data_IF_750101997128
#
_entry.id   IF_750101997128
#
_cell.length_a   1.000
_cell.length_b   1.000
_cell.length_c   1.000
_cell.angle_alpha   90.00
_cell.angle_beta   90.00
_cell.angle_gamma   90.00
#
_symmetry.space_group_name_H-M   'P 1'
#
loop_
_entity.id
_entity.type
_entity.pdbx_description
1 polymer ?
#
# COMPACT_ATOMS: atom_id res chain seq x y z
N UNK A 1 43.41 10.07 -62.41
CA UNK A 1 42.70 11.16 -61.23
C UNK A 1 42.19 10.07 -60.35
N UNK A 2 42.72 10.19 -59.15
CA UNK A 2 42.03 9.21 -58.15
C UNK A 2 40.98 10.04 -57.35
N UNK A 3 39.76 9.39 -56.92
CA UNK A 3 38.37 9.90 -56.58
C UNK A 3 39.33 9.90 -55.00
N UNK A 4 39.30 10.81 -54.05
CA UNK A 4 39.60 10.77 -52.64
C UNK A 4 38.35 10.64 -52.11
N UNK A 5 38.03 9.28 -51.07
CA UNK A 5 36.62 9.19 -50.46
C UNK A 5 36.77 9.84 -49.40
N UNK A 6 35.96 10.70 -49.20
CA UNK A 6 35.63 11.63 -47.89
C UNK A 6 34.80 10.80 -46.77
N UNK A 7 35.90 10.03 -45.87
CA UNK A 7 34.82 8.96 -44.68
C UNK A 7 34.85 10.10 -43.74
N UNK A 8 33.68 10.76 -43.73
CA UNK A 8 32.95 11.54 -42.82
C UNK A 8 32.59 10.60 -41.44
N UNK A 9 33.73 10.43 -41.21
CA UNK A 9 33.47 10.37 -39.88
C UNK A 9 33.18 11.61 -38.69
N UNK A 10 31.56 11.63 -38.84
CA UNK A 10 31.91 12.71 -37.75
C UNK A 10 32.79 12.96 -36.37
N UNK A 11 33.39 13.70 -35.76
CA UNK A 11 34.67 14.37 -34.93
C UNK A 11 33.10 13.98 -33.72
N UNK A 12 33.57 12.70 -32.88
CA UNK A 12 32.94 12.87 -31.33
C UNK A 12 33.81 14.26 -30.71
N UNK A 13 33.10 15.23 -30.41
CA UNK A 13 33.42 16.18 -29.65
C UNK A 13 33.61 15.46 -28.24
N UNK A 14 35.01 15.20 -27.60
CA UNK A 14 35.35 14.60 -26.04
C UNK A 14 35.34 16.14 -25.63
N UNK A 15 34.23 16.07 -24.42
CA UNK A 15 34.38 17.22 -23.28
C UNK A 15 34.94 16.56 -22.49
N UNK A 16 35.98 16.74 -21.07
CA UNK A 16 36.40 16.49 -19.81
C UNK A 16 35.37 17.26 -18.93
N UNK A 17 34.70 16.58 -18.28
CA UNK A 17 33.96 16.58 -17.28
C UNK A 17 34.71 16.21 -16.07
N UNK A 18 34.43 17.12 -15.13
CA UNK A 18 34.61 16.50 -13.73
C UNK A 18 33.76 15.72 -13.47
N UNK A 19 34.34 14.47 -12.58
CA UNK A 19 33.19 13.20 -12.21
C UNK A 19 32.66 13.92 -10.77
N UNK A 20 33.39 14.95 -9.54
CA UNK A 20 32.58 15.06 -8.72
C UNK A 20 31.11 15.82 -9.32
N UNK A 21 31.29 16.82 -10.44
CA UNK A 21 30.34 17.83 -11.05
C UNK A 21 29.12 16.86 -11.68
N UNK A 22 29.95 15.64 -12.52
CA UNK A 22 28.94 15.11 -13.23
C UNK A 22 28.31 14.08 -12.01
N UNK A 23 28.91 12.99 -11.61
CA UNK A 23 27.58 12.92 -10.00
C UNK A 23 27.01 13.38 -9.48
N UNK A 24 27.19 14.99 -9.35
CA UNK A 24 26.20 15.73 -8.16
C UNK A 24 25.18 15.97 -9.33
N UNK A 25 25.10 16.10 -10.62
CA UNK A 25 24.39 16.61 -11.20
C UNK A 25 23.44 15.23 -11.88
N UNK A 26 24.13 13.76 -12.49
CA UNK A 26 23.24 12.83 -12.49
C UNK A 26 22.64 12.34 -11.18
N UNK A 27 23.35 12.58 -10.22
CA UNK A 27 22.59 12.54 -8.81
C UNK A 27 20.72 13.19 -8.76
N UNK A 28 21.06 14.70 -8.69
CA UNK A 28 20.01 15.53 -8.62
C UNK A 28 18.75 15.10 -9.82
N UNK A 29 19.63 14.57 -10.81
CA UNK A 29 18.84 14.53 -11.64
C UNK A 29 17.43 13.18 -11.28
N UNK A 30 18.63 12.11 -10.99
CA UNK A 30 17.89 10.94 -10.32
C UNK A 30 16.99 11.06 -9.19
N UNK A 31 17.17 12.38 -7.89
CA UNK A 31 16.12 12.31 -7.02
C UNK A 31 15.15 13.24 -7.46
N UNK A 32 15.38 14.41 -8.65
CA UNK A 32 13.85 14.63 -8.90
C UNK A 32 13.02 13.49 -9.65
N UNK A 33 13.68 13.02 -10.83
CA UNK A 33 12.82 11.84 -10.75
C UNK A 33 12.28 11.20 -10.04
N UNK A 34 12.82 10.26 -9.07
CA UNK A 34 12.24 9.64 -7.87
C UNK A 34 11.09 10.24 -7.44
N UNK A 35 11.74 11.73 -6.91
CA UNK A 35 10.31 12.56 -6.03
C UNK A 35 9.37 12.56 -6.84
N UNK A 36 9.47 13.06 -7.97
CA UNK A 36 7.51 13.57 -8.98
C UNK A 36 7.38 12.44 -9.34
N UNK A 37 8.34 11.34 -9.98
CA UNK A 37 7.13 10.45 -11.08
C UNK A 37 8.01 9.39 -10.71
N UNK A 38 7.91 8.87 -9.10
CA UNK A 38 7.87 7.22 -8.52
C UNK A 38 7.60 7.16 -7.49
N UNK A 39 7.98 7.47 -6.15
CA UNK A 39 7.56 7.44 -4.85
C UNK A 39 6.28 7.71 -4.37
N UNK A 40 6.69 9.27 -4.68
CA UNK A 40 5.33 10.02 -3.96
C UNK A 40 3.60 10.36 -4.15
N UNK A 41 2.51 10.19 -4.09
CA UNK A 41 1.40 10.02 -4.64
C UNK A 41 0.72 11.67 -4.90
N UNK A 42 0.33 11.71 -6.07
CA UNK A 42 -0.51 13.20 -6.08
C UNK A 42 -1.44 13.52 -4.69
N UNK A 43 -1.53 14.38 -4.16
CA UNK A 43 -2.67 14.45 -3.42
C UNK A 43 -3.97 14.48 -3.92
N UNK A 44 -4.15 15.10 -5.29
CA UNK A 44 -5.48 14.86 -5.60
C UNK A 44 -6.09 13.42 -6.02
N UNK A 45 -5.41 12.43 -6.41
CA UNK A 45 -6.01 10.68 -6.43
C UNK A 45 -5.81 10.17 -5.78
N UNK A 46 -4.58 10.03 -4.72
CA UNK A 46 -3.64 9.48 -4.17
C UNK A 46 -2.73 8.56 -4.82
N UNK A 47 -2.55 8.60 -5.95
CA UNK A 47 -1.95 7.43 -6.81
C UNK A 47 -0.48 7.70 -6.78
N UNK A 48 0.60 7.34 -7.01
CA UNK A 48 1.74 6.68 -7.88
C UNK A 48 1.24 7.21 -9.14
N UNK A 49 2.87 7.14 -9.72
CA UNK A 49 2.13 7.42 -11.35
C UNK A 49 1.94 5.65 -11.89
N UNK A 50 2.66 4.43 -11.58
CA UNK A 50 2.13 3.49 -12.06
C UNK A 50 0.85 2.74 -11.50
N UNK A 51 0.14 3.19 -10.43
CA UNK A 51 -0.70 2.71 -10.04
C UNK A 51 -2.18 3.90 -11.23
N UNK A 52 -1.80 5.10 -11.31
CA UNK A 52 -2.75 5.98 -12.48
C UNK A 52 -2.18 5.58 -13.92
N UNK A 53 -1.38 4.88 -14.20
CA UNK A 53 -0.67 3.73 -15.60
C UNK A 53 -1.96 2.50 -15.78
N UNK A 54 -1.81 2.02 -14.47
CA UNK A 54 -2.51 0.73 -14.01
C UNK A 54 -3.82 1.09 -14.79
N UNK A 55 -4.78 1.87 -13.51
CA UNK A 55 -5.94 1.57 -13.55
C UNK A 55 -6.38 2.79 -15.22
N UNK A 56 -5.72 3.48 -15.17
CA UNK A 56 -6.04 3.99 -16.81
C UNK A 56 -5.99 3.10 -17.75
N UNK A 57 -5.16 2.46 -17.99
CA UNK A 57 -4.72 1.23 -19.15
C UNK A 57 -5.93 0.39 -18.82
N UNK A 58 -6.14 0.15 -17.68
CA UNK A 58 -7.05 -0.88 -17.35
C UNK A 58 -8.74 -0.22 -18.02
N UNK A 59 -8.75 0.98 -17.69
CA UNK A 59 -10.13 1.78 -18.38
C UNK A 59 -10.17 1.45 -19.61
N UNK A 60 -9.13 1.96 -20.09
CA UNK A 60 -9.02 2.16 -21.99
C UNK A 60 -9.40 0.49 -22.62
N UNK A 61 -9.07 -0.22 -21.54
CA UNK A 61 -9.26 -2.07 -21.87
C UNK A 61 -10.61 -2.45 -22.08
N UNK A 62 -11.37 -1.49 -21.33
CA UNK A 62 -12.70 -1.66 -21.00
C UNK A 62 -13.06 -2.84 -20.50
N UNK A 63 -12.06 -3.01 -19.00
CA UNK A 63 -12.09 -3.93 -17.91
C UNK A 63 -13.23 -3.65 -16.50
N UNK A 64 -14.25 -3.71 -16.89
CA UNK A 64 -15.10 -3.09 -15.66
C UNK A 64 -15.19 -4.35 -15.04
N UNK A 65 -16.10 -3.97 -14.00
CA UNK A 65 -16.29 -5.19 -13.33
C UNK A 65 -17.46 -6.23 -13.70
N UNK A 66 -18.07 -5.49 -14.58
CA UNK A 66 -19.26 -6.00 -15.32
C UNK A 66 -18.95 -7.39 -16.41
N UNK A 67 -17.44 -7.06 -16.46
CA UNK A 67 -16.54 -8.13 -17.62
C UNK A 67 -16.03 -8.85 -17.18
N UNK A 68 -15.55 -9.82 -17.76
CA UNK A 68 -14.83 -11.16 -17.31
C UNK A 68 -13.42 -10.41 -16.86
N UNK A 69 -12.51 -11.01 -15.93
CA UNK A 69 -11.25 -10.99 -16.05
C UNK A 69 -10.56 -10.84 -16.89
N UNK A 70 -9.18 -10.76 -16.76
CA UNK A 70 -7.66 -11.10 -18.31
C UNK A 70 -6.50 -10.91 -16.98
N UNK A 71 -5.91 -12.35 -17.81
CA UNK A 71 -4.53 -12.51 -17.64
C UNK A 71 -3.97 -10.85 -17.01
N UNK A 72 -3.37 -10.92 -15.99
CA UNK A 72 -2.44 -9.52 -15.32
C UNK A 72 -1.34 -9.97 -16.20
N UNK A 73 -0.97 -10.45 -16.77
CA UNK A 73 0.09 -10.42 -17.78
C UNK A 73 -0.42 -9.66 -19.38
N UNK A 74 -1.42 -9.56 -19.90
CA UNK A 74 -1.81 -8.68 -20.73
C UNK A 74 -2.24 -7.24 -20.14
N UNK A 75 -2.48 -7.16 -18.82
CA UNK A 75 -2.50 -6.04 -18.17
C UNK A 75 -1.42 -5.07 -18.14
N UNK A 76 -0.18 -5.80 -17.35
CA UNK A 76 1.74 -5.63 -17.72
C UNK A 76 1.84 -5.18 -18.87
N UNK A 77 1.72 -6.00 -19.43
CA UNK A 77 2.17 -5.64 -20.89
C UNK A 77 1.83 -4.28 -21.94
N UNK A 78 0.60 -4.35 -21.88
CA UNK A 78 -0.31 -3.35 -22.51
C UNK A 78 0.33 -2.38 -21.65
N UNK A 79 0.33 -1.53 -19.83
CA UNK A 79 0.96 -0.83 -19.41
C UNK A 79 2.10 -0.54 -19.66
N UNK A 80 3.16 -1.29 -19.89
CA UNK A 80 4.74 -1.28 -20.09
C UNK A 80 4.49 -0.94 -21.54
N UNK A 81 4.31 -1.56 -22.60
CA UNK A 81 4.65 -0.89 -23.45
C UNK A 81 4.15 0.41 -24.13
N UNK A 82 3.18 0.98 -24.00
CA UNK A 82 2.35 2.34 -23.79
C UNK A 82 2.66 3.13 -22.92
N UNK A 83 2.89 2.66 -21.61
CA UNK A 83 2.79 4.22 -20.41
C UNK A 83 3.76 4.05 -19.47
N UNK A 84 4.61 3.19 -19.29
CA UNK A 84 5.56 3.04 -18.36
C UNK A 84 6.57 2.01 -18.13
N UNK A 85 7.17 3.08 -19.05
CA UNK A 85 8.96 2.29 -19.98
C UNK A 85 9.81 1.23 -18.41
N UNK A 86 9.23 0.39 -17.68
CA UNK A 86 9.84 -0.29 -16.81
C UNK A 86 9.43 -1.38 -16.43
N UNK A 87 10.34 -2.20 -15.77
CA UNK A 87 10.31 -3.87 -15.45
C UNK A 87 8.57 -4.30 -15.05
N UNK A 88 8.36 -5.10 -15.82
CA UNK A 88 6.98 -6.10 -15.95
C UNK A 88 6.76 -6.21 -13.91
N UNK A 89 7.87 -6.59 -13.46
CA UNK A 89 7.75 -7.24 -11.97
C UNK A 89 7.49 -6.12 -11.11
N UNK A 90 7.86 -4.61 -11.17
CA UNK A 90 7.49 -3.69 -10.60
C UNK A 90 6.13 -3.29 -10.99
N UNK A 91 5.69 -3.00 -12.07
CA UNK A 91 4.09 -3.01 -12.49
C UNK A 91 3.39 -4.09 -11.86
N UNK A 92 3.77 -5.09 -11.99
CA UNK A 92 2.82 -6.47 -11.50
C UNK A 92 2.47 -6.31 -9.83
N UNK A 93 3.97 -6.24 -9.61
CA UNK A 93 3.70 -5.53 -7.81
C UNK A 93 3.13 -4.53 -7.63
N UNK A 94 2.90 -3.26 -8.31
CA UNK A 94 1.89 -2.48 -8.05
C UNK A 94 0.31 -3.01 -8.38
N UNK A 95 0.16 -3.45 -9.05
CA UNK A 95 -1.02 -4.31 -9.75
C UNK A 95 -1.70 -4.80 -8.46
N UNK A 96 -0.98 -5.91 -8.02
CA UNK A 96 -1.06 -6.96 -6.73
C UNK A 96 -1.24 -6.40 -5.42
N UNK A 97 -0.66 -4.93 -5.13
CA UNK A 97 -0.91 -4.25 -4.20
C UNK A 97 -2.65 -3.96 -4.41
N UNK A 98 -2.91 -3.08 -5.18
CA UNK A 98 -4.25 -2.82 -5.46
C UNK A 98 -4.96 -3.39 -5.37
N UNK A 99 -5.24 -4.89 -5.46
CA UNK A 99 -5.98 -6.22 -5.47
C UNK A 99 -5.98 -6.31 -3.72
N UNK A 100 -4.97 -6.46 -3.26
CA UNK A 100 -5.03 -7.54 -1.68
C UNK A 100 -5.66 -6.40 -0.90
N UNK A 101 -6.83 -6.97 0.15
CA UNK A 101 -7.69 -6.22 0.91
C UNK A 101 -6.86 -6.44 2.28
N UNK A 102 -5.94 -6.82 2.62
CA UNK A 102 -4.99 -6.66 3.77
C UNK A 102 -3.83 -5.18 3.44
N UNK A 103 -3.83 -4.89 1.70
CA UNK A 103 -2.84 -3.57 1.79
C UNK A 103 -3.69 -2.27 1.38
N UNK A 104 -4.60 -2.57 0.85
CA UNK A 104 -5.63 -1.07 0.73
C UNK A 104 -7.46 -1.24 1.48
N UNK A 105 -6.79 -0.38 2.60
CA UNK A 105 -8.61 0.00 2.96
C UNK A 105 -9.53 -0.09 2.29
N UNK A 106 -9.74 0.36 0.74
CA UNK A 106 -10.31 -0.14 -0.65
C UNK A 106 -9.37 -0.50 -1.67
N UNK A 107 -9.69 -1.76 -1.79
CA UNK A 107 -9.16 -2.22 -3.59
C UNK A 107 -9.40 -1.42 -4.56
N UNK A 108 -8.55 -1.46 -5.47
CA UNK A 108 -8.84 -0.38 -6.59
C UNK A 108 -9.03 -1.65 -7.74
N UNK A 109 -8.16 -2.82 -7.80
CA UNK A 109 -8.29 -3.89 -8.52
C UNK A 109 -8.89 -5.27 -7.98
N UNK A 110 -9.84 -5.70 -8.91
CA UNK A 110 -10.34 -6.97 -8.96
C UNK A 110 -9.81 -8.55 -9.31
N UNK A 111 -9.13 -8.62 -8.57
CA UNK A 111 -8.24 -10.28 -8.57
C UNK A 111 -8.76 -11.28 -8.49
N UNK A 112 -8.55 -12.37 -9.50
CA UNK A 112 -8.88 -13.72 -9.79
C UNK A 112 -7.71 -14.41 -9.68
N UNK A 113 -7.60 -15.78 -8.58
CA UNK A 113 -6.34 -16.42 -8.09
C UNK A 113 -5.82 -15.96 -6.88
N UNK A 114 -4.32 -16.65 -6.73
CA UNK A 114 -3.68 -16.01 -5.65
C UNK A 114 -2.98 -14.71 -5.90
N UNK A 115 -3.15 -13.94 -5.52
CA UNK A 115 -2.66 -12.15 -5.23
C UNK A 115 -1.45 -12.14 -3.91
N UNK A 116 -1.67 -13.48 -3.00
CA UNK A 116 -0.39 -13.67 -1.90
C UNK A 116 -1.78 -13.51 -0.74
N UNK A 117 -0.73 -13.93 0.52
CA UNK A 117 -0.99 -13.26 1.94
C UNK A 117 0.14 -12.10 2.50
N UNK A 118 -0.02 -12.00 3.51
CA UNK A 118 0.03 -10.77 4.50
C UNK A 118 1.91 -11.67 4.52
N UNK A 119 2.02 -13.38 4.73
CA UNK A 119 3.18 -13.60 4.86
C UNK A 119 3.76 -14.34 3.80
N UNK A 120 2.63 -14.35 2.48
CA UNK A 120 3.24 -15.14 0.88
C UNK A 120 3.06 -14.51 0.18
N UNK A 121 3.88 -14.46 -0.79
CA UNK A 121 3.66 -13.76 -2.30
C UNK A 121 3.01 -14.28 -3.02
N UNK A 122 2.32 -13.14 -4.02
CA UNK A 122 1.40 -13.44 -5.07
C UNK A 122 2.14 -14.83 -6.07
N UNK A 123 1.19 -15.39 -6.69
CA UNK A 123 1.30 -16.50 -7.97
C UNK A 123 1.82 -15.55 -9.09
N UNK A 124 2.82 -15.76 -9.78
CA UNK A 124 3.11 -15.04 -11.16
C UNK A 124 1.98 -14.54 -11.67
N UNK A 125 2.44 -13.30 -12.95
CA UNK A 125 1.56 -12.88 -13.49
C UNK A 125 0.25 -13.56 -14.71
N UNK A 126 1.43 -14.86 -14.90
CA UNK A 126 0.29 -15.48 -16.11
C UNK A 126 -0.63 -16.96 -15.41
N UNK A 127 -0.60 -16.31 -14.20
CA UNK A 127 -1.39 -17.28 -13.83
C UNK A 127 -2.97 -16.96 -12.96
N UNK A 128 -2.30 -15.34 -12.23
CA UNK A 128 -3.71 -14.51 -11.99
C UNK A 128 -4.46 -13.80 -13.06
N UNK A 129 -5.69 -13.62 -12.56
CA UNK A 129 -6.38 -12.54 -13.77
C UNK A 129 -7.30 -11.12 -12.81
N UNK A 130 -6.93 -10.05 -13.62
CA UNK A 130 -7.67 -9.02 -12.96
C UNK A 130 -8.94 -8.18 -13.99
N UNK A 131 -9.33 -7.40 -13.36
CA UNK A 131 -10.38 -6.42 -13.75
C UNK A 131 -10.08 -5.04 -13.06
N UNK A 132 -10.90 -4.10 -13.17
CA UNK A 132 -11.12 -2.91 -12.29
C UNK A 132 -12.22 -3.50 -11.26
N UNK A 133 -11.60 -3.08 -10.06
CA UNK A 133 -13.00 -2.89 -8.85
C UNK A 133 -13.97 -1.85 -9.11
N UNK A 134 -15.25 -2.05 -8.49
CA UNK A 134 -15.62 -0.76 -8.72
C UNK A 134 -15.41 0.69 -7.92
N UNK A 135 -14.62 0.56 -6.88
CA UNK A 135 -14.05 2.14 -6.50
C UNK A 135 -12.67 2.72 -7.86
N UNK A 136 -12.08 1.17 -8.49
CA UNK A 136 -11.73 2.27 -9.51
C UNK A 136 -12.64 2.90 -10.64
N UNK A 137 -13.87 2.33 -11.10
CA UNK A 137 -14.44 3.04 -11.71
C UNK A 137 -15.16 4.56 -11.27
N UNK A 138 -15.03 4.61 -9.86
CA UNK A 138 -15.45 5.93 -8.98
C UNK A 138 -14.19 7.15 -9.20
N UNK A 139 -13.05 6.22 -9.54
CA UNK A 139 -11.38 6.91 -9.62
C UNK A 139 -11.27 7.53 -11.01
N UNK A 140 -12.04 7.07 -12.01
CA UNK A 140 -12.05 7.38 -13.47
C UNK A 140 -13.14 7.56 -13.62
N UNK A 141 -14.45 8.34 -13.10
CA UNK A 141 -15.16 8.83 -13.37
C UNK A 141 -15.74 9.81 -14.38
N UNK A 142 -15.74 10.15 -15.28
CA UNK A 142 -15.53 11.28 -16.52
C UNK A 142 -14.08 11.51 -16.69
N UNK A 143 -13.54 11.30 -16.80
CA UNK A 143 -12.37 10.78 -17.95
C UNK A 143 -12.22 11.69 -18.68
N UNK A 144 -13.07 10.98 -19.75
CA UNK A 144 -13.40 11.47 -20.98
C UNK A 144 -14.61 12.78 -21.14
N UNK A 145 -14.43 13.58 -19.91
CA UNK A 145 -15.46 14.82 -20.06
C UNK A 145 -14.43 16.04 -19.90
N UNK A 146 -12.86 15.58 -20.25
CA UNK A 146 -12.55 17.27 -19.99
C UNK A 146 -12.35 17.47 -18.88
N UNK A 147 -12.59 16.49 -17.82
CA UNK A 147 -12.56 17.68 -16.02
C UNK A 147 -11.05 17.10 -15.65
N UNK A 148 -10.23 16.59 -16.32
CA UNK A 148 -8.53 16.32 -15.76
C UNK A 148 -7.50 16.70 -17.12
N UNK A 149 -6.32 17.21 -16.98
CA UNK A 149 -5.30 17.59 -17.97
C UNK A 149 -4.69 16.05 -18.72
N UNK A 150 -4.10 16.16 -19.58
CA UNK A 150 -3.25 15.15 -20.41
C UNK A 150 -2.01 15.53 -20.50
N UNK A 151 -1.08 14.57 -20.25
CA UNK A 151 0.56 14.67 -20.88
C UNK A 151 0.50 13.68 -22.19
N UNK A 152 1.56 13.74 -22.89
CA UNK A 152 2.25 13.14 -23.54
C UNK A 152 3.08 11.98 -22.91
N UNK A 153 3.03 10.43 -23.01
CA UNK A 153 3.72 9.72 -22.64
C UNK A 153 5.16 9.65 -22.97
N UNK A 154 6.20 8.98 -22.11
CA UNK A 154 7.56 8.89 -22.45
C UNK A 154 8.17 9.36 -23.92
N UNK A 155 7.51 8.44 -25.19
CA UNK A 155 8.02 9.02 -26.14
C UNK A 155 6.80 9.38 -26.92
N UNK A 156 6.29 9.84 -26.51
CA UNK A 156 5.40 11.22 -27.23
C UNK A 156 4.21 10.55 -28.49
N UNK A 157 3.59 8.87 -28.18
CA UNK A 157 2.97 8.24 -28.82
C UNK A 157 1.66 8.31 -28.33
N UNK A 158 1.09 8.19 -27.11
CA UNK A 158 0.26 8.14 -26.50
C UNK A 158 0.28 9.13 -25.41
N UNK A 159 -1.60 9.38 -24.82
CA UNK A 159 -1.44 10.96 -24.13
C UNK A 159 -1.75 9.79 -22.27
N UNK A 160 -1.20 10.21 -21.53
CA UNK A 160 -2.02 10.19 -20.60
C UNK A 160 -1.96 10.67 -19.65
N UNK A 161 -3.24 10.61 -18.70
CA UNK A 161 -4.20 11.61 -17.40
C UNK A 161 -2.60 12.31 -16.25
N UNK A 162 -2.60 13.41 -16.28
CA UNK A 162 -1.89 14.16 -14.99
C UNK A 162 -2.39 13.56 -13.61
N UNK A 163 -3.58 13.41 -13.81
CA UNK A 163 -4.16 13.14 -12.71
C UNK A 163 -5.48 12.39 -12.74
N UNK A 164 -6.64 10.87 -11.92
CA UNK A 164 -7.56 10.53 -12.04
C UNK A 164 -8.50 11.79 -11.61
N UNK A 165 -10.23 11.67 -12.27
CA UNK A 165 -10.78 12.54 -11.55
C UNK A 165 -10.98 12.61 -10.31
N UNK A 166 -10.89 10.54 -9.30
CA UNK A 166 -11.09 10.80 -8.30
C UNK A 166 -12.26 11.06 -7.63
N UNK A 167 -13.68 10.18 -7.85
CA UNK A 167 -14.58 10.85 -6.84
C UNK A 167 -14.67 10.17 -5.50
N UNK A 168 -13.84 9.58 -4.99
CA UNK A 168 -13.31 9.40 -3.54
C UNK A 168 -12.47 9.96 -3.29
N UNK A 169 -11.75 10.45 -2.15
CA UNK A 169 -10.71 10.92 -1.26
C UNK A 169 -9.51 9.65 -1.50
N UNK A 170 -8.94 9.20 -2.46
CA UNK A 170 -8.28 7.93 -1.92
C UNK A 170 -7.02 8.07 -1.09
N UNK A 171 -6.47 9.04 -1.28
CA UNK A 171 -5.29 9.41 -0.38
C UNK A 171 -5.69 9.27 0.79
N UNK A 172 -5.93 9.76 1.50
CA UNK A 172 -6.91 9.41 3.09
C UNK A 172 -7.75 8.33 3.14
N UNK A 173 -8.17 7.48 2.23
CA UNK A 173 -8.90 6.53 2.46
C UNK A 173 -7.95 5.21 2.47
N UNK A 174 -6.60 5.19 1.29
CA UNK A 174 -6.31 4.04 1.38
C UNK A 174 -4.94 4.60 1.44
N UNK A 175 -4.57 5.90 2.22
CA UNK A 175 -3.25 6.10 2.58
C UNK A 175 -2.28 5.81 1.51
N UNK A 176 -0.82 6.06 1.67
CA UNK A 176 0.19 6.06 1.03
C UNK A 176 1.38 5.89 1.77
N UNK A 177 2.37 5.01 1.40
CA UNK A 177 3.52 4.71 1.91
C UNK A 177 4.62 5.10 0.17
N UNK A 178 5.74 5.75 0.75
CA UNK A 178 7.24 5.93 -0.48
C UNK A 178 8.04 6.58 0.09
N UNK A 179 9.30 6.06 -0.52
CA UNK A 179 10.57 6.47 0.17
C UNK A 179 11.49 7.33 -0.98
N UNK A 180 11.22 8.00 -0.72
CA UNK A 180 12.02 8.89 -2.08
C UNK A 180 13.40 9.02 -1.70
N UNK A 181 14.01 10.17 -2.28
CA UNK A 181 15.69 10.88 -2.33
C UNK A 181 15.18 12.04 -1.14
N UNK A 182 16.05 11.68 -0.13
CA UNK A 182 16.31 13.05 0.67
C UNK A 182 14.77 13.20 2.09
N UNK A 183 13.39 12.42 1.36
CA UNK A 183 11.54 12.01 1.88
C UNK A 183 11.66 11.32 1.64
N UNK A 184 10.37 10.74 2.55
CA UNK A 184 9.66 9.67 2.25
C UNK A 184 8.15 9.87 3.16
N UNK A 185 7.36 9.19 2.23
CA UNK A 185 5.83 9.56 2.98
C UNK A 185 5.14 8.47 3.90
N UNK A 186 4.61 8.35 4.81
CA UNK A 186 4.03 7.10 5.27
C UNK A 186 2.36 7.72 5.72
N UNK A 187 1.82 7.94 5.01
CA UNK A 187 0.33 8.18 5.31
C UNK A 187 -0.81 6.92 5.66
N UNK A 188 -1.57 7.10 6.82
CA UNK A 188 -2.37 6.14 7.75
C UNK A 188 -3.35 5.46 6.59
N UNK A 189 -3.84 4.38 6.39
CA UNK A 189 -5.44 4.63 6.02
C UNK A 189 -6.93 5.39 7.01
N UNK A 190 -7.71 5.41 6.12
CA UNK A 190 -8.72 6.08 6.80
C UNK A 190 -10.36 5.23 6.71
N UNK A 191 -11.25 5.39 7.33
CA UNK A 191 -12.40 4.74 7.25
C UNK A 191 -13.41 6.03 6.00
N UNK A 192 -13.90 5.78 4.95
CA UNK A 192 -14.55 5.99 3.55
C UNK A 192 -15.40 7.18 4.84
N UNK A 193 -16.46 6.51 4.89
CA UNK A 193 -17.73 7.41 5.56
C UNK A 193 -17.39 8.34 6.76
N UNK A 194 -16.19 7.95 7.09
CA UNK A 194 -15.98 9.19 8.46
C UNK A 194 -15.14 10.19 7.63
N UNK A 195 -14.38 9.97 6.29
CA UNK A 195 -13.96 10.72 5.72
C UNK A 195 -14.65 11.74 4.65
N UNK A 196 -15.67 10.52 4.22
CA UNK A 196 -16.79 11.51 3.56
C UNK A 196 -17.39 12.92 4.46
N UNK A 197 -18.17 12.14 5.63
CA UNK A 197 -18.84 12.92 6.68
C UNK A 197 -17.74 14.64 6.97
N UNK A 198 -16.24 14.19 7.04
CA UNK A 198 -15.68 15.30 7.57
C UNK A 198 -15.42 16.31 6.83
N UNK A 199 -14.97 15.61 5.27
CA UNK A 199 -15.35 16.10 3.94
C UNK A 199 -16.41 17.39 3.60
N UNK A 200 -18.18 17.01 3.79
CA UNK A 200 -19.16 17.37 4.15
C UNK A 200 -19.39 18.60 4.74
N UNK A 201 -18.78 18.32 5.75
CA UNK A 201 -19.41 19.02 7.04
C UNK A 201 -17.63 20.41 6.62
N UNK A 202 -16.70 20.12 6.16
CA UNK A 202 -15.69 20.75 5.94
C UNK A 202 -16.04 22.07 4.98
N UNK A 203 -16.93 21.24 4.29
CA UNK A 203 -17.52 22.19 2.68
C UNK A 203 -18.49 23.01 3.08
N UNK A 204 -19.32 22.77 4.30
CA UNK A 204 -20.23 23.97 4.49
C UNK A 204 -19.44 24.46 5.82
N UNK A 205 -18.22 24.32 6.27
CA UNK A 205 -17.60 25.14 7.24
C UNK A 205 -15.90 25.36 6.74
N UNK A 206 -15.82 26.22 5.77
CA UNK A 206 -14.08 26.19 5.69
C UNK A 206 -13.19 26.59 6.32
N UNK A 207 -13.63 27.01 7.61
CA UNK A 207 -12.60 27.55 8.80
C UNK A 207 -12.85 26.83 9.79
N UNK A 208 -13.50 25.33 9.63
CA UNK A 208 -13.04 23.98 10.53
C UNK A 208 -11.88 23.81 10.95
N UNK A 209 -11.82 23.74 12.49
CA UNK A 209 -10.42 23.58 13.58
C UNK A 209 -10.30 22.25 12.97
N UNK A 210 -8.78 21.47 13.42
CA UNK A 210 -8.80 20.26 13.23
C UNK A 210 -9.48 19.36 14.42
N UNK A 211 -9.62 19.82 15.20
CA UNK A 211 -10.24 19.59 16.41
C UNK A 211 -11.48 19.06 16.27
N UNK A 212 -12.41 19.54 14.97
CA UNK A 212 -13.84 19.83 14.66
C UNK A 212 -13.61 18.61 13.86
N UNK A 213 -12.93 18.84 12.82
CA UNK A 213 -12.68 17.57 11.87
C UNK A 213 -12.43 16.28 12.23
N UNK A 214 -11.37 16.45 14.05
CA UNK A 214 -11.26 14.62 14.59
C UNK A 214 -12.69 14.52 15.01
N UNK A 215 -13.77 14.85 15.07
CA UNK A 215 -15.05 14.80 15.58
C UNK A 215 -15.35 13.57 14.67
N UNK A 216 -15.41 13.37 13.75
CA UNK A 216 -15.51 12.74 12.27
C UNK A 216 -14.39 11.86 12.10
N UNK A 217 -13.32 12.04 12.47
CA UNK A 217 -12.13 11.20 11.85
C UNK A 217 -11.00 11.34 13.44
N UNK A 218 -11.45 10.13 13.94
CA UNK A 218 -10.82 10.32 15.45
C UNK A 218 -9.41 9.39 15.13
N UNK A 219 -8.76 9.12 13.73
CA UNK A 219 -8.16 8.30 13.74
C UNK A 219 -7.91 7.23 12.41
N UNK A 220 -6.62 6.67 12.15
CA UNK A 220 -6.42 6.01 11.21
C UNK A 220 -7.01 4.85 11.34
N UNK A 221 -7.60 3.81 10.08
CA UNK A 221 -8.80 2.41 9.64
C UNK A 221 -7.71 1.66 8.90
N UNK A 222 -7.00 0.71 9.77
CA UNK A 222 -5.98 0.05 9.07
C UNK A 222 -6.95 -1.17 8.15
N UNK A 223 -6.97 -1.85 7.17
CA UNK A 223 -7.03 -3.01 6.53
C UNK A 223 -7.33 -4.03 7.07
N UNK A 224 -6.26 -4.69 7.93
CA UNK A 224 -5.90 -5.56 9.10
C UNK A 224 -6.41 -5.42 10.15
N UNK A 225 -7.44 -4.14 10.84
CA UNK A 225 -7.52 -3.86 12.31
C UNK A 225 -6.79 -3.65 13.40
N UNK A 226 -6.97 -4.09 14.39
CA UNK A 226 -6.30 -4.05 15.37
C UNK A 226 -6.80 -2.44 16.42
N UNK A 227 -6.09 -2.35 17.20
CA UNK A 227 -6.82 -1.36 18.52
C UNK A 227 -5.66 -0.15 18.65
N UNK A 228 -5.88 1.30 18.41
CA UNK A 228 -4.89 2.05 18.47
C UNK A 228 -4.69 2.01 19.91
N UNK A 229 -3.45 2.72 20.11
CA UNK A 229 -3.23 3.13 21.93
C UNK A 229 -2.62 4.53 22.46
N UNK A 230 -3.56 4.93 22.48
CA UNK A 230 -3.53 6.39 22.62
C UNK A 230 -3.87 7.40 21.44
N UNK A 231 -4.29 8.76 21.65
CA UNK A 231 -4.26 9.83 20.58
C UNK A 231 -3.77 10.60 20.21
N UNK A 232 -3.11 11.18 21.18
CA UNK A 232 -1.69 11.94 21.34
C UNK A 232 -0.95 12.14 20.12
N UNK A 233 -0.21 11.15 19.66
CA UNK A 233 0.49 10.81 18.23
C UNK A 233 -0.56 11.10 17.36
N UNK A 234 -1.62 10.52 17.33
CA UNK A 234 -2.58 10.81 16.02
C UNK A 234 -2.95 12.34 15.74
N UNK A 235 -2.80 12.71 16.74
CA UNK A 235 -3.02 14.20 16.80
C UNK A 235 -2.21 15.00 16.21
N UNK A 236 -0.96 14.54 16.75
CA UNK A 236 0.48 15.21 16.28
C UNK A 236 1.10 15.10 15.28
N UNK A 237 0.55 13.92 14.34
CA UNK A 237 0.63 13.76 13.35
C UNK A 237 -0.24 14.12 12.29
N UNK A 238 -1.58 14.41 12.60
CA UNK A 238 -2.78 15.36 12.03
C UNK A 238 -2.13 16.74 12.23
N UNK A 239 -1.99 17.51 13.03
CA UNK A 239 -1.57 19.25 13.03
C UNK A 239 -0.33 19.19 12.29
N UNK A 240 0.73 18.20 12.80
CA UNK A 240 2.15 18.84 12.04
C UNK A 240 2.67 17.56 10.90
N UNK A 241 2.04 16.98 10.54
CA UNK A 241 2.39 15.85 9.28
C UNK A 241 3.27 14.64 10.19
N UNK A 242 3.93 14.71 11.63
CA UNK A 242 4.75 14.07 11.88
C UNK A 242 3.80 13.43 13.26
N UNK A 243 3.33 11.93 13.51
CA UNK A 243 3.68 11.26 14.73
C UNK A 243 3.46 9.99 15.02
N UNK A 244 3.65 9.91 15.88
CA UNK A 244 3.96 8.04 16.53
C UNK A 244 2.91 7.88 17.41
N UNK A 245 2.27 6.83 16.85
CA UNK A 245 1.42 6.16 17.73
C UNK A 245 1.12 4.66 17.69
N UNK A 246 0.81 3.36 18.46
CA UNK A 246 0.88 2.35 18.26
C UNK A 246 -0.55 1.30 17.98
N UNK A 247 -0.28 0.13 17.70
CA UNK A 247 -1.21 -0.37 17.10
C UNK A 247 -1.66 -1.85 17.73
N UNK A 248 -2.08 -1.96 18.88
CA UNK A 248 -2.09 -3.26 18.99
C UNK A 248 -3.10 -4.02 18.21
N UNK A 249 -2.88 -6.19 18.20
CA UNK A 249 -3.69 -6.57 18.05
C UNK A 249 -4.61 -7.04 19.06
N UNK A 250 -5.88 -7.36 17.77
CA UNK A 250 -7.08 -7.38 18.83
C UNK A 250 -7.46 -8.86 19.37
N UNK A 251 -7.21 -9.11 20.41
CA UNK A 251 -7.09 -10.41 21.31
C UNK A 251 -8.55 -10.53 22.09
N UNK A 252 -8.91 -11.29 22.19
CA UNK A 252 -9.70 -12.22 23.36
C UNK A 252 -9.18 -13.32 24.43
N UNK A 253 -9.56 -13.05 26.04
CA UNK A 253 -9.24 -14.33 26.76
C UNK A 253 -10.48 -15.23 26.36
N UNK A 254 -10.40 -16.44 26.01
CA UNK A 254 -11.67 -17.71 26.47
C UNK A 254 -10.48 -18.92 26.47
N UNK A 255 -11.69 -20.17 26.92
CA UNK A 255 -11.60 -21.80 26.99
C UNK A 255 -11.31 -21.87 25.49
N UNK A 256 -9.97 -22.17 25.29
CA UNK A 256 -9.93 -23.22 23.99
C UNK A 256 -9.44 -24.28 23.56
N UNK A 257 -9.59 -25.32 25.36
CA UNK A 257 -9.42 -26.67 25.36
C UNK A 257 -10.30 -26.83 26.27
N UNK A 258 -10.50 -27.99 26.91
CA UNK A 258 -11.21 -28.65 27.93
C UNK A 258 -10.99 -28.20 29.45
N UNK A 259 -10.01 -27.65 29.46
CA UNK A 259 -8.85 -27.60 30.60
C UNK A 259 -7.97 -26.47 30.91
N UNK A 260 -8.36 -25.83 29.17
CA UNK A 260 -6.55 -25.11 29.05
C UNK A 260 -7.51 -24.14 28.65
N UNK A 261 -7.02 -22.66 29.04
CA UNK A 261 -7.41 -20.80 28.88
C UNK A 261 -6.22 -20.53 27.58
N UNK A 262 -7.02 -19.42 26.66
CA UNK A 262 -6.03 -19.45 25.24
C UNK A 262 -6.02 -17.78 24.91
N UNK A 263 -5.03 -17.27 24.46
CA UNK A 263 -5.07 -15.79 23.72
C UNK A 263 -5.69 -16.32 22.36
N UNK A 264 -6.80 -15.91 21.99
CA UNK A 264 -7.30 -15.50 20.63
C UNK A 264 -7.07 -14.00 19.93
N UNK A 265 -6.57 -14.51 18.84
CA UNK A 265 -5.77 -13.45 18.14
C UNK A 265 -6.66 -13.25 16.94
N UNK A 266 -7.54 -12.20 16.45
CA UNK A 266 -8.67 -11.63 15.61
C UNK A 266 -8.14 -10.71 14.65
N UNK A 267 -7.05 -9.89 14.88
CA UNK A 267 -6.65 -8.36 14.32
C UNK A 267 -5.34 -8.58 14.87
N UNK A 268 -4.23 -8.29 13.51
CA UNK A 268 -2.46 -7.82 14.05
C UNK A 268 -2.38 -6.53 13.16
N UNK A 269 -1.40 -5.87 13.75
CA UNK A 269 -1.31 -4.92 12.75
C UNK A 269 -0.58 -5.04 11.56
N UNK A 270 -1.00 -3.57 10.97
CA UNK A 270 -1.07 -3.50 9.62
C UNK A 270 1.21 -4.31 9.18
N UNK A 271 0.60 -5.27 7.86
CA UNK A 271 1.46 -5.43 7.57
C UNK A 271 2.65 -6.62 8.67
N UNK A 272 1.32 -6.81 9.70
CA UNK A 272 1.81 -8.14 10.39
C UNK A 272 1.38 -9.33 10.44
N UNK A 273 1.90 -10.43 9.48
CA UNK A 273 0.92 -11.49 9.48
C UNK A 273 1.31 -12.87 10.89
N UNK A 274 0.37 -14.19 10.60
CA UNK A 274 0.61 -14.54 11.66
C UNK A 274 1.79 -15.53 11.89
N UNK A 275 2.59 -15.83 10.93
CA UNK A 275 3.64 -16.42 10.71
C UNK A 275 4.95 -15.97 11.46
N UNK A 276 4.90 -14.28 11.46
CA UNK A 276 5.49 -14.02 11.76
C UNK A 276 5.56 -13.69 13.45
N UNK A 277 4.41 -13.94 14.08
CA UNK A 277 4.38 -13.71 15.12
C UNK A 277 4.66 -15.22 16.20
N UNK A 278 4.69 -16.34 15.25
CA UNK A 278 4.41 -17.24 15.26
C UNK A 278 6.12 -17.38 15.74
N UNK A 279 7.13 -17.30 14.82
CA UNK A 279 8.56 -17.31 14.52
C UNK A 279 8.94 -16.39 16.24
N UNK A 280 8.30 -15.60 16.34
CA UNK A 280 9.17 -15.02 17.18
C UNK A 280 8.80 -14.92 18.52
N UNK A 281 7.66 -15.52 18.72
CA UNK A 281 7.21 -16.21 19.82
C UNK A 281 7.67 -17.65 20.21
N UNK A 282 8.09 -18.41 18.96
CA UNK A 282 8.90 -19.65 19.13
C UNK A 282 10.48 -19.22 19.87
N UNK A 283 11.19 -18.28 18.99
CA UNK A 283 12.30 -17.70 19.20
C UNK A 283 11.98 -17.15 20.76
N UNK A 284 11.28 -16.41 21.20
CA UNK A 284 11.54 -16.55 22.67
C UNK A 284 11.21 -17.36 23.77
N UNK A 285 10.23 -18.11 23.31
CA UNK A 285 10.35 -19.78 24.24
C UNK A 285 11.55 -20.20 24.62
N UNK A 286 12.17 -20.46 22.99
CA UNK A 286 13.39 -21.15 22.93
C UNK A 286 14.26 -20.54 24.16
N UNK A 287 14.49 -19.12 23.85
CA UNK A 287 15.59 -18.34 24.60
C UNK A 287 15.13 -18.17 26.04
N UNK A 288 14.05 -18.74 26.63
CA UNK A 288 13.89 -19.06 27.93
C UNK A 288 13.11 -17.19 28.49
N UNK A 289 13.03 -16.29 27.34
CA UNK A 289 12.62 -15.04 27.54
C UNK A 289 10.83 -14.73 27.91
N UNK A 290 10.13 -15.66 27.02
CA UNK A 290 9.07 -16.01 27.50
C UNK A 290 7.99 -16.96 27.88
N UNK A 291 7.47 -17.36 28.91
CA UNK A 291 7.19 -18.18 29.56
C UNK A 291 5.50 -18.28 29.01
N UNK A 292 4.59 -19.59 29.72
CA UNK A 292 3.59 -19.64 29.81
C UNK A 292 2.73 -20.13 28.72
N UNK A 293 3.30 -20.13 27.39
CA UNK A 293 2.90 -20.57 26.68
C UNK A 293 3.01 -21.94 26.26
N UNK A 294 2.12 -22.85 26.16
CA UNK A 294 1.99 -24.48 25.89
C UNK A 294 1.64 -24.80 24.19
N UNK A 295 1.52 -24.04 23.34
CA UNK A 295 1.05 -24.23 21.99
C UNK A 295 0.46 -22.98 21.49
N UNK A 296 0.78 -22.83 19.93
CA UNK A 296 0.67 -21.95 19.45
C UNK A 296 -0.45 -22.66 17.88
N UNK A 297 -1.28 -22.51 17.51
CA UNK A 297 -2.18 -22.89 16.34
C UNK A 297 -2.30 -21.71 15.59
N UNK A 298 -2.25 -22.00 14.09
CA UNK A 298 -2.87 -21.15 13.46
C UNK A 298 -4.25 -21.58 12.69
N UNK A 299 -5.43 -21.12 12.81
CA UNK A 299 -6.87 -21.39 12.74
C UNK A 299 -7.48 -20.83 11.87
N UNK A 300 -6.59 -20.23 10.69
CA UNK A 300 -7.52 -18.64 10.39
C UNK A 300 -7.83 -19.21 8.29
N UNK A 301 -8.86 -18.56 8.33
CA UNK A 301 -9.27 -19.37 7.07
C UNK A 301 -10.35 -18.17 6.62
N UNK A 302 -10.75 -18.15 4.95
CA UNK A 302 -11.31 -17.37 4.40
C UNK A 302 -12.68 -17.18 4.20
N UNK A 303 -13.47 -17.53 5.41
CA UNK A 303 -13.83 -17.22 5.96
C UNK A 303 -14.85 -16.35 6.99
N UNK A 304 -13.66 -17.25 8.21
CA UNK A 304 -13.89 -16.60 9.66
C UNK A 304 -12.67 -15.74 9.85
N UNK A 305 -11.77 -15.44 8.47
CA UNK A 305 -10.76 -14.53 8.75
C UNK A 305 -9.50 -14.92 9.81
N UNK A 306 -8.61 -14.02 10.26
CA UNK A 306 -7.51 -14.26 10.95
C UNK A 306 -7.95 -14.69 12.45
N UNK A 307 -7.57 -16.19 12.99
CA UNK A 307 -8.08 -16.72 14.14
C UNK A 307 -6.65 -17.84 14.79
N UNK A 308 -5.38 -16.84 15.10
CA UNK A 308 -4.35 -17.36 16.18
C UNK A 308 -4.95 -17.34 17.67
N UNK A 309 -4.71 -18.92 17.63
CA UNK A 309 -5.02 -19.59 19.23
C UNK A 309 -3.52 -19.63 19.89
N UNK A 310 -3.29 -18.99 20.47
CA UNK A 310 -2.08 -19.08 21.58
C UNK A 310 -2.59 -19.86 23.13
N UNK A 311 -1.98 -20.91 23.24
CA UNK A 311 -2.58 -21.84 24.64
C UNK A 311 -1.91 -21.52 25.36
N UNK A 312 -2.47 -21.14 26.79
CA UNK A 312 -1.55 -20.43 27.98
C UNK A 312 -1.56 -22.11 29.38
N UNK A 313 -0.46 -22.14 29.59
CA UNK A 313 -0.02 -23.39 30.70
C UNK A 313 -0.73 -23.34 31.59
N UNK A 314 -1.69 -23.58 32.32
CA UNK A 314 -2.83 -23.94 33.89
C UNK A 314 -1.64 -22.89 34.78
N UNK A 315 -0.71 -23.27 34.74
CA UNK A 315 -0.11 -22.68 36.30
C UNK A 315 0.26 -20.84 35.80
N UNK A 316 0.12 -20.22 34.53
CA UNK A 316 -0.05 -18.59 33.96
C UNK A 316 -1.34 -18.52 33.71
N UNK A 317 -1.49 -17.24 34.37
CA UNK A 317 -2.31 -15.96 34.09
C UNK A 317 -1.95 -15.88 32.43
N UNK A 318 -3.21 -15.88 31.61
CA UNK A 318 -3.10 -15.33 29.92
C UNK A 318 -2.75 -14.07 29.99
N UNK A 319 -3.92 -13.26 31.00
CA UNK A 319 -3.50 -11.72 30.79
C UNK A 319 -2.06 -10.94 31.33
N UNK A 320 -1.40 -11.74 31.71
CA UNK A 320 0.32 -12.12 31.99
C UNK A 320 0.82 -12.37 31.01
N UNK A 321 0.69 -13.52 29.87
CA UNK A 321 1.44 -13.65 29.00
C UNK A 321 0.71 -12.94 28.25
N UNK A 322 -0.26 -12.49 27.62
CA UNK A 322 -0.84 -11.36 26.88
C UNK A 322 0.04 -10.12 26.90
N UNK A 323 0.25 -9.58 27.97
CA UNK A 323 0.98 -8.50 28.19
C UNK A 323 2.49 -8.28 28.22
N UNK A 324 3.39 -10.01 27.76
CA UNK A 324 4.65 -10.06 27.78
C UNK A 324 4.34 -10.06 26.35
N UNK A 325 3.51 -11.03 25.34
CA UNK A 325 3.27 -10.70 23.77
C UNK A 325 3.51 -9.36 23.83
N UNK A 326 2.67 -8.47 23.75
CA UNK A 326 2.89 -6.83 23.13
C UNK A 326 3.92 -6.33 23.50
N UNK A 327 4.73 -6.69 24.40
CA UNK A 327 6.00 -6.15 24.82
C UNK A 327 7.33 -6.37 23.74
N UNK A 328 7.12 -7.95 23.67
CA UNK A 328 8.43 -8.59 23.50
C UNK A 328 7.88 -9.48 21.83
N UNK A 329 7.08 -8.93 20.95
CA UNK A 329 6.47 -9.67 19.38
C UNK A 329 5.81 -8.42 18.93
N UNK A 330 5.83 -8.66 17.38
CA UNK A 330 4.78 -7.77 16.70
C UNK A 330 3.44 -7.78 17.00
N UNK A 331 3.00 -8.06 18.02
CA UNK A 331 1.67 -8.05 18.17
C UNK A 331 1.25 -6.23 19.25
N UNK A 332 2.22 -5.21 19.12
CA UNK A 332 2.27 -4.27 19.35
C UNK A 332 3.26 -3.28 18.44
#
# INVERSE_FOLDING_TARGET
>A
MAAKRDSGLGHSRIIDTDVADEMRDSFLEYAYSVIYSRALPDARDGLKPVQRRILFQMNQMGLRPDRGHVKSARVVGEVMGRLHPHGDSAIYDALVRMAQSFSLRIPLIDGHGNFGSIDDGPAAMRYTEARLAQSAIDMTAGIDEDVVDFAPNYDGREIEPIVLPSAIPNLLVNGASGIAVGMATNLAPHNLAEVVNATRFLLDHPKATLDELMTFIPGPDFATGGVIIGLAGIRDAYETGKGTFKVRARTKIEQVSARKRGIVVTELPANIGPERVIERVKDLVIAKKLQGISDIVDLTDGDSGLNLVIECKSAFSPEAVLEQLFKLTPME
#
